data_IF_178182911531
#
_entry.id   IF_178182911531
#
_cell.length_a   1.000
_cell.length_b   1.000
_cell.length_c   1.000
_cell.angle_alpha   90.00
_cell.angle_beta   90.00
_cell.angle_gamma   90.00
#
_symmetry.space_group_name_H-M   'P 1'
#
loop_
_entity.id
_entity.type
_entity.pdbx_description
1 polymer ?
#
# COMPACT_ATOMS: atom_id res chain seq x y z
N UNK A 1 -48.48 -21.65 -37.43
CA UNK A 1 -48.02 -20.86 -36.26
C UNK A 1 -47.92 -19.52 -36.44
N UNK A 2 -48.83 -18.80 -35.64
CA UNK A 2 -48.07 -16.99 -35.76
C UNK A 2 -47.63 -16.59 -34.94
N UNK A 3 -46.41 -16.49 -35.16
CA UNK A 3 -45.60 -15.80 -34.00
C UNK A 3 -45.95 -14.53 -33.95
N UNK A 4 -46.57 -13.90 -32.90
CA UNK A 4 -46.83 -12.56 -32.39
C UNK A 4 -45.41 -11.91 -31.75
N UNK A 5 -45.41 -10.98 -32.27
CA UNK A 5 -44.32 -10.04 -31.72
C UNK A 5 -44.48 -8.67 -30.76
N UNK A 6 -44.53 -8.95 -29.49
CA UNK A 6 -45.07 -8.06 -29.18
C UNK A 6 -43.62 -6.67 -28.71
N UNK A 7 -43.84 -5.85 -29.47
CA UNK A 7 -43.19 -4.40 -29.74
C UNK A 7 -43.18 -4.03 -28.06
N UNK A 8 -42.64 -4.12 -27.20
CA UNK A 8 -42.86 -3.30 -25.76
C UNK A 8 -41.98 -1.96 -25.94
N UNK A 9 -43.52 -0.96 -26.09
CA UNK A 9 -43.22 0.52 -26.35
C UNK A 9 -42.46 0.71 -25.12
N UNK A 10 -41.64 1.11 -24.40
CA UNK A 10 -41.08 1.66 -23.43
C UNK A 10 -41.09 2.89 -23.85
N UNK A 11 -42.23 3.29 -23.54
CA UNK A 11 -42.55 4.95 -23.14
C UNK A 11 -41.74 5.90 -22.19
N UNK A 12 -40.88 6.41 -23.08
CA UNK A 12 -39.73 7.71 -22.51
C UNK A 12 -40.87 8.24 -21.13
N UNK A 13 -41.32 8.91 -21.06
CA UNK A 13 -42.45 9.58 -19.87
C UNK A 13 -42.38 8.71 -18.65
N UNK A 14 -42.69 7.39 -18.45
CA UNK A 14 -42.14 6.72 -17.62
C UNK A 14 -41.05 6.40 -16.91
N UNK A 15 -39.86 6.77 -17.67
CA UNK A 15 -38.44 6.97 -17.30
C UNK A 15 -38.29 7.47 -16.84
N UNK A 16 -39.23 8.93 -17.27
CA UNK A 16 -38.71 10.61 -16.64
C UNK A 16 -39.04 10.74 -15.42
N UNK A 17 -40.48 10.19 -15.42
CA UNK A 17 -41.43 10.09 -14.09
C UNK A 17 -40.43 9.07 -13.04
N UNK A 18 -39.78 7.73 -13.42
CA UNK A 18 -39.15 7.25 -12.38
C UNK A 18 -37.79 7.85 -11.98
N UNK A 19 -37.13 8.39 -12.93
CA UNK A 19 -36.01 9.26 -12.57
C UNK A 19 -36.22 10.43 -11.62
N UNK A 20 -36.90 11.07 -11.71
CA UNK A 20 -37.58 12.19 -10.77
C UNK A 20 -37.71 11.98 -9.30
N UNK A 21 -39.12 10.47 -9.50
CA UNK A 21 -39.11 9.74 -8.36
C UNK A 21 -37.78 9.83 -7.50
N UNK A 22 -36.92 9.16 -7.90
CA UNK A 22 -35.75 8.23 -7.49
C UNK A 22 -34.99 9.36 -7.37
N UNK A 23 -34.64 11.13 -7.60
CA UNK A 23 -34.15 12.13 -7.93
C UNK A 23 -34.11 12.82 -6.35
N UNK A 24 -35.45 12.36 -5.83
CA UNK A 24 -36.14 13.15 -4.69
C UNK A 24 -35.42 12.47 -2.80
N UNK A 25 -34.85 11.20 -3.18
CA UNK A 25 -33.76 10.56 -1.93
C UNK A 25 -32.73 11.20 -1.90
N UNK A 26 -32.67 12.20 -1.29
CA UNK A 26 -31.41 12.83 -0.46
C UNK A 26 -31.09 11.71 0.99
N UNK A 27 -30.85 10.63 0.66
CA UNK A 27 -30.23 10.21 1.68
C UNK A 27 -28.91 10.82 2.40
N UNK A 28 -29.02 11.68 3.10
CA UNK A 28 -28.13 12.15 3.81
C UNK A 28 -27.70 11.20 4.83
N UNK A 29 -26.15 10.60 4.06
CA UNK A 29 -25.81 9.41 4.89
C UNK A 29 -25.44 10.16 6.45
N UNK A 30 -25.53 9.53 7.41
CA UNK A 30 -25.00 9.82 8.94
C UNK A 30 -23.73 9.43 8.88
N UNK A 31 -22.97 10.71 9.16
CA UNK A 31 -21.60 10.62 9.00
C UNK A 31 -21.28 10.37 10.61
N UNK A 32 -20.06 9.84 11.33
CA UNK A 32 -19.84 9.38 12.87
C UNK A 32 -18.52 9.74 13.13
N UNK A 33 -17.98 10.60 13.92
CA UNK A 33 -16.86 11.06 14.60
C UNK A 33 -16.40 10.46 16.19
N UNK A 34 -15.76 9.92 16.77
CA UNK A 34 -15.04 9.23 18.63
C UNK A 34 -14.20 10.64 18.47
N UNK A 35 -14.85 10.44 20.23
CA UNK A 35 -13.83 11.54 21.24
C UNK A 35 -12.79 10.59 21.08
N UNK A 36 -11.48 11.42 20.52
CA UNK A 36 -10.03 10.72 20.90
C UNK A 36 -9.49 11.33 22.41
N UNK A 37 -10.24 12.28 22.82
CA UNK A 37 -9.55 13.27 23.86
C UNK A 37 -10.10 13.32 24.91
N UNK A 38 -9.83 12.49 26.64
CA UNK A 38 -10.52 13.25 27.66
C UNK A 38 -10.90 14.33 28.37
N UNK A 39 -10.46 15.57 27.68
CA UNK A 39 -10.59 16.90 27.68
C UNK A 39 -11.31 17.31 26.57
N UNK A 40 -12.13 16.53 26.09
CA UNK A 40 -12.94 17.18 24.87
C UNK A 40 -14.30 17.82 25.47
N UNK A 41 -14.86 18.72 24.97
CA UNK A 41 -16.13 19.55 25.73
C UNK A 41 -17.24 19.82 24.12
N UNK A 42 -18.43 19.53 24.78
CA UNK A 42 -19.07 19.96 23.63
C UNK A 42 -19.54 21.48 23.96
N UNK A 43 -19.30 22.51 23.10
CA UNK A 43 -19.26 23.81 23.17
C UNK A 43 -20.72 24.29 22.45
N UNK A 44 -21.35 25.66 23.11
CA UNK A 44 -22.51 26.04 21.89
C UNK A 44 -22.15 26.55 21.19
N UNK A 45 -20.73 27.11 21.06
CA UNK A 45 -20.01 28.05 19.59
C UNK A 45 -18.64 27.31 19.20
N UNK A 46 -18.16 27.45 17.96
CA UNK A 46 -16.86 27.29 17.54
C UNK A 46 -15.83 28.28 17.99
N UNK A 47 -15.82 27.85 19.16
CA UNK A 47 -14.33 28.64 19.64
C UNK A 47 -14.13 28.29 21.20
N UNK A 48 -12.59 28.11 20.99
CA UNK A 48 -11.58 27.17 21.74
C UNK A 48 -11.83 27.90 23.31
N UNK A 49 -12.57 28.64 23.74
CA UNK A 49 -12.59 29.46 24.92
C UNK A 49 -13.75 29.61 25.21
N UNK A 50 -14.64 28.66 25.98
CA UNK A 50 -16.07 29.23 26.45
C UNK A 50 -16.56 28.84 27.73
N UNK A 51 -17.24 29.78 28.65
CA UNK A 51 -17.72 29.25 29.63
C UNK A 51 -19.24 28.47 29.88
N UNK A 52 -19.47 27.96 29.10
CA UNK A 52 -20.20 26.72 28.51
C UNK A 52 -19.99 25.87 27.98
N UNK A 53 -20.24 24.39 28.51
CA UNK A 53 -20.09 23.40 27.73
C UNK A 53 -21.01 22.23 28.59
N UNK A 54 -20.77 21.15 28.06
CA UNK A 54 -21.42 20.17 28.37
C UNK A 54 -20.24 18.99 28.45
N UNK A 55 -19.71 17.88 29.45
CA UNK A 55 -18.62 17.06 29.69
C UNK A 55 -18.80 16.06 28.36
N UNK A 56 -18.31 15.96 27.84
CA UNK A 56 -17.92 14.46 26.38
C UNK A 56 -16.82 13.33 26.97
N UNK A 57 -17.31 12.37 27.21
CA UNK A 57 -16.21 10.94 27.05
C UNK A 57 -15.66 10.45 26.17
N UNK A 58 -14.23 10.21 26.66
CA UNK A 58 -13.46 9.73 25.79
C UNK A 58 -14.25 8.38 25.16
N UNK A 59 -14.15 8.02 23.43
CA UNK A 59 -13.96 6.79 22.95
C UNK A 59 -16.03 7.17 22.47
N UNK A 60 -16.76 8.08 23.51
CA UNK A 60 -17.63 8.25 22.87
C UNK A 60 -17.92 8.84 21.20
N UNK A 61 -19.58 8.60 20.84
CA UNK A 61 -19.46 8.56 19.37
C UNK A 61 -20.61 9.51 18.96
N UNK A 62 -20.40 10.63 18.19
CA UNK A 62 -20.81 11.80 17.69
C UNK A 62 -21.30 11.42 15.94
N UNK A 63 -22.68 12.42 16.43
CA UNK A 63 -22.85 12.23 14.72
C UNK A 63 -23.07 14.06 13.89
N UNK A 64 -21.98 13.43 12.93
CA UNK A 64 -21.67 14.81 12.36
C UNK A 64 -23.30 15.35 11.33
N UNK A 65 -23.51 17.21 12.07
CA UNK A 65 -24.83 17.55 11.12
C UNK A 65 -23.83 18.36 10.13
N UNK A 66 -22.31 19.45 10.52
CA UNK A 66 -22.01 20.02 9.84
C UNK A 66 -20.70 19.86 10.17
N UNK A 67 -19.71 20.23 8.75
CA UNK A 67 -18.34 20.29 9.14
C UNK A 67 -18.24 21.93 9.00
N UNK A 68 -17.78 22.76 10.09
CA UNK A 68 -17.08 23.99 9.74
C UNK A 68 -16.26 24.64 10.58
N UNK A 69 -14.86 24.49 9.40
CA UNK A 69 -13.70 24.89 9.47
C UNK A 69 -13.05 23.98 10.34
N UNK A 70 -12.49 23.99 11.41
CA UNK A 70 -11.38 23.70 12.49
C UNK A 70 -12.86 22.94 13.21
N UNK A 71 -14.22 22.96 13.53
CA UNK A 71 -15.06 22.56 14.18
C UNK A 71 -15.96 21.54 13.95
N UNK A 72 -16.40 20.48 14.31
CA UNK A 72 -17.61 19.70 13.66
C UNK A 72 -19.40 20.29 14.64
N UNK A 73 -19.84 20.51 14.20
CA UNK A 73 -21.51 20.66 14.66
C UNK A 73 -21.96 19.16 14.43
N UNK A 74 -22.10 18.45 15.82
CA UNK A 74 -22.40 17.38 16.07
C UNK A 74 -23.62 17.04 16.94
N UNK A 75 -24.42 15.96 16.81
CA UNK A 75 -25.75 15.52 17.62
C UNK A 75 -24.79 14.76 18.90
N UNK A 76 -24.98 14.75 20.20
CA UNK A 76 -24.63 14.24 21.08
C UNK A 76 -25.64 14.06 22.32
N UNK A 77 -26.15 12.74 22.32
CA UNK A 77 -27.15 12.63 23.77
C UNK A 77 -28.24 13.59 23.45
N UNK A 78 -28.93 14.16 22.25
CA UNK A 78 -30.19 14.87 21.87
C UNK A 78 -29.48 16.39 22.35
N UNK A 79 -28.66 16.40 22.54
CA UNK A 79 -27.99 17.87 22.37
C UNK A 79 -27.15 18.21 20.85
N UNK A 80 -27.08 19.46 20.61
CA UNK A 80 -26.37 19.74 19.13
C UNK A 80 -25.52 21.16 20.03
N UNK A 81 -24.33 21.09 19.31
CA UNK A 81 -23.19 21.63 19.52
C UNK A 81 -21.96 21.29 19.14
N UNK A 82 -20.57 22.25 19.35
CA UNK A 82 -19.59 22.45 18.55
C UNK A 82 -18.20 21.17 19.10
N UNK A 83 -17.96 20.64 18.34
CA UNK A 83 -16.56 19.71 19.03
C UNK A 83 -15.35 19.97 18.18
N UNK A 84 -14.04 20.30 18.36
CA UNK A 84 -13.26 20.39 17.76
C UNK A 84 -12.50 19.47 17.04
N UNK A 85 -12.02 19.27 15.54
CA UNK A 85 -11.58 18.57 14.82
C UNK A 85 -10.73 17.74 15.66
N UNK A 86 -9.44 18.25 16.06
CA UNK A 86 -8.40 17.65 16.96
C UNK A 86 -8.48 16.73 18.00
N UNK A 87 -10.08 16.81 18.07
CA UNK A 87 -10.29 15.92 19.66
C UNK A 87 -11.25 14.52 19.32
N UNK A 88 -10.99 14.60 17.48
CA UNK A 88 -12.28 13.82 17.22
C UNK A 88 -11.29 13.00 16.06
N UNK A 89 -11.78 11.73 15.74
CA UNK A 89 -11.24 10.64 15.39
C UNK A 89 -12.62 9.74 14.34
N UNK A 90 -12.66 9.88 12.96
CA UNK A 90 -13.62 9.41 11.77
C UNK A 90 -13.46 8.05 11.77
N UNK A 91 -12.55 7.39 12.51
CA UNK A 91 -12.12 5.62 12.69
C UNK A 91 -13.09 5.60 14.25
N UNK A 92 -13.63 4.64 14.17
CA UNK A 92 -14.18 3.43 15.61
C UNK A 92 -12.33 3.41 16.26
N UNK A 93 -12.31 3.37 17.42
CA UNK A 93 -11.14 3.83 17.92
C UNK A 93 -11.43 1.74 18.82
N UNK A 94 -10.09 1.53 18.11
CA UNK A 94 -9.89 -0.37 18.54
C UNK A 94 -9.99 -0.69 20.10
N UNK A 95 -11.29 -1.36 19.95
CA UNK A 95 -12.29 -2.00 21.59
C UNK A 95 -11.27 -2.86 22.56
N UNK A 96 -10.03 -2.02 22.97
CA UNK A 96 -8.99 -2.72 23.87
C UNK A 96 -8.04 -1.68 24.54
N UNK A 97 -8.40 -0.97 25.58
CA UNK A 97 -7.05 -0.33 26.62
C UNK A 97 -7.72 -0.58 27.65
N UNK A 98 -6.84 -1.80 28.72
CA UNK A 98 -6.70 -1.86 29.90
C UNK A 98 -6.50 -0.72 30.53
N UNK A 99 -7.06 -0.15 31.63
CA UNK A 99 -6.55 0.94 32.52
C UNK A 99 -5.34 0.15 32.96
N UNK A 100 -4.23 0.73 32.70
CA UNK A 100 -3.01 0.65 33.43
C UNK A 100 -2.97 1.21 35.08
N UNK A 101 -3.74 0.33 35.68
CA UNK A 101 -3.05 0.55 37.13
C UNK A 101 -1.37 0.82 37.58
N UNK A 102 -1.35 1.73 38.42
CA UNK A 102 -0.30 2.81 38.36
C UNK A 102 0.87 2.06 39.43
N UNK A 103 0.90 0.46 39.91
CA UNK A 103 1.95 0.01 40.63
C UNK A 103 2.39 -1.00 40.35
N UNK A 104 3.55 -1.29 39.98
CA UNK A 104 4.13 -2.82 40.20
C UNK A 104 5.42 -3.12 39.17
N UNK A 105 6.59 -2.41 38.77
CA UNK A 105 7.53 -2.79 38.34
C UNK A 105 8.59 -4.15 39.01
N UNK A 106 8.21 -5.10 38.87
CA UNK A 106 9.14 -5.98 39.18
C UNK A 106 9.69 -7.12 38.20
N UNK A 107 10.65 -6.77 37.93
CA UNK A 107 12.26 -7.71 37.61
C UNK A 107 11.55 -9.34 38.05
N UNK A 108 11.59 -10.10 37.01
CA UNK A 108 12.20 -11.69 37.05
C UNK A 108 12.91 -12.38 35.96
N UNK A 109 14.59 -12.10 36.30
CA UNK A 109 15.45 -13.37 36.00
C UNK A 109 15.19 -14.75 36.03
N UNK A 110 15.72 -15.71 35.25
CA UNK A 110 16.40 -16.37 35.62
C UNK A 110 16.81 -17.90 34.02
N UNK A 111 18.05 -18.49 34.23
CA UNK A 111 18.86 -18.76 32.94
C UNK A 111 18.15 -20.25 32.89
N UNK A 112 18.33 -20.40 31.20
CA UNK A 112 18.72 -22.81 31.03
C UNK A 112 18.29 -23.03 31.87
N UNK A 113 17.55 -24.32 31.08
CA UNK A 113 17.91 -26.02 30.40
C UNK A 113 16.61 -26.63 30.17
N UNK A 114 16.89 -27.12 29.02
CA UNK A 114 16.62 -28.43 28.84
C UNK A 114 16.04 -28.32 27.04
N UNK A 115 16.18 -29.12 26.28
CA UNK A 115 16.32 -29.06 24.98
C UNK A 115 15.98 -30.75 25.15
N UNK A 116 15.18 -31.17 24.49
CA UNK A 116 15.07 -32.90 23.54
C UNK A 116 13.72 -33.06 24.57
N UNK A 117 12.53 -33.10 24.21
CA UNK A 117 11.79 -34.21 23.42
C UNK A 117 10.19 -33.88 23.12
N UNK A 118 10.36 -33.60 21.87
CA UNK A 118 9.01 -34.04 20.96
C UNK A 118 9.18 -33.67 19.78
N UNK A 119 9.71 -33.83 18.79
CA UNK A 119 9.52 -34.32 16.99
C UNK A 119 8.12 -34.75 16.83
N UNK A 120 7.29 -33.98 15.98
CA UNK A 120 6.25 -34.67 14.91
C UNK A 120 5.11 -33.84 15.37
N UNK A 121 4.56 -33.00 13.88
CA UNK A 121 3.72 -32.03 13.67
C UNK A 121 3.99 -30.40 14.44
N UNK A 122 4.12 -29.88 13.14
CA UNK A 122 4.20 -28.18 13.03
C UNK A 122 2.59 -28.16 12.01
N UNK A 123 1.66 -27.69 12.57
CA UNK A 123 0.46 -26.96 11.89
C UNK A 123 1.05 -25.46 11.59
N UNK A 124 0.76 -25.48 10.29
CA UNK A 124 1.09 -24.19 9.58
C UNK A 124 1.26 -23.15 10.08
N UNK A 125 1.87 -22.11 10.38
CA UNK A 125 2.24 -21.19 10.54
C UNK A 125 1.64 -19.95 9.78
N UNK A 126 0.27 -19.70 10.83
CA UNK A 126 -0.12 -18.58 10.55
C UNK A 126 0.40 -17.57 10.03
N UNK A 127 0.73 -16.90 8.97
CA UNK A 127 1.56 -15.80 8.49
C UNK A 127 1.23 -14.63 9.01
N UNK A 128 2.22 -14.20 10.40
CA UNK A 128 1.71 -12.77 10.87
C UNK A 128 1.60 -11.74 9.90
N UNK A 129 0.98 -11.02 9.99
CA UNK A 129 1.31 -9.33 9.29
C UNK A 129 2.07 -8.90 10.26
N UNK A 130 3.23 -8.96 9.76
CA UNK A 130 4.54 -8.02 10.29
C UNK A 130 4.05 -6.61 9.94
N UNK A 131 2.61 -5.99 10.53
CA UNK A 131 3.21 -4.31 10.12
C UNK A 131 3.41 -3.84 11.62
N UNK A 132 4.28 -3.11 11.19
CA UNK A 132 5.42 -2.18 11.67
C UNK A 132 4.46 -1.49 13.04
N UNK A 133 5.28 -1.99 13.92
CA UNK A 133 4.37 -1.91 15.31
C UNK A 133 4.18 -0.52 15.64
N UNK A 134 2.92 -0.23 16.29
CA UNK A 134 2.95 1.64 16.64
C UNK A 134 3.77 2.25 17.61
N UNK A 135 4.24 3.22 16.57
CA UNK A 135 5.62 3.89 18.40
C UNK A 135 4.58 4.15 19.24
N UNK A 136 5.43 3.75 20.52
CA UNK A 136 5.45 3.76 22.11
C UNK A 136 5.92 5.62 22.01
N UNK A 137 5.16 6.31 22.01
CA UNK A 137 6.05 7.97 22.10
C UNK A 137 6.71 8.12 23.32
N UNK A 138 8.20 7.98 23.09
CA UNK A 138 8.64 7.85 25.12
C UNK A 138 8.70 9.64 25.09
N UNK A 139 9.17 9.57 26.88
CA UNK A 139 9.08 10.69 27.62
C UNK A 139 10.00 11.59 26.60
N UNK A 140 9.80 13.09 26.56
CA UNK A 140 10.67 13.95 25.49
C UNK A 140 11.59 14.28 26.66
N UNK A 141 12.66 14.43 26.53
CA UNK A 141 14.16 14.86 27.30
C UNK A 141 14.66 16.17 26.77
N UNK A 142 14.10 16.52 25.62
CA UNK A 142 14.92 18.04 24.95
C UNK A 142 13.59 18.17 23.64
N UNK A 143 12.70 19.43 23.93
CA UNK A 143 11.17 19.98 23.47
C UNK A 143 12.59 20.28 22.61
N UNK A 144 13.28 21.12 22.18
CA UNK A 144 13.73 21.98 21.13
C UNK A 144 15.66 21.68 21.14
N UNK A 145 15.83 21.73 20.08
CA UNK A 145 17.20 21.27 19.54
C UNK A 145 17.42 22.58 18.72
N UNK A 146 18.49 23.12 18.80
CA UNK A 146 19.03 23.95 17.32
C UNK A 146 20.83 24.19 17.52
N UNK A 147 21.24 23.68 16.84
CA UNK A 147 22.62 23.93 16.79
C UNK A 147 23.24 24.00 15.35
N UNK A 148 24.47 24.20 15.24
CA UNK A 148 25.72 24.58 13.96
C UNK A 148 25.38 23.29 13.57
N UNK A 149 26.24 22.32 14.39
CA UNK A 149 26.38 20.81 14.72
C UNK A 149 25.89 20.33 16.21
N UNK A 150 24.91 19.57 15.75
CA UNK A 150 24.14 19.67 17.34
C UNK A 150 24.79 18.71 18.40
N UNK A 151 25.40 17.49 17.51
CA UNK A 151 26.68 16.42 18.44
C UNK A 151 27.86 16.44 18.37
N UNK A 152 28.46 17.03 17.04
CA UNK A 152 29.79 17.21 16.83
C UNK A 152 30.54 17.58 17.52
N UNK A 153 30.82 16.96 19.12
CA UNK A 153 32.24 17.30 19.62
C UNK A 153 31.74 17.15 21.49
N UNK A 154 30.65 17.10 21.99
CA UNK A 154 30.17 17.03 23.23
C UNK A 154 29.60 15.32 23.03
N UNK A 155 30.46 14.87 24.28
CA UNK A 155 30.13 13.23 24.69
C UNK A 155 28.29 13.33 25.10
N UNK A 156 27.49 14.17 24.59
CA UNK A 156 26.27 13.87 25.01
C UNK A 156 25.44 12.82 24.49
N UNK A 157 25.02 12.00 25.22
CA UNK A 157 24.06 10.76 24.95
C UNK A 157 22.81 11.15 23.64
N UNK A 158 22.73 11.07 22.70
CA UNK A 158 21.36 11.30 21.50
C UNK A 158 20.25 11.26 22.34
N UNK A 159 19.58 12.18 22.76
CA UNK A 159 18.12 12.63 23.15
C UNK A 159 17.18 12.54 22.21
N UNK A 160 15.82 11.90 22.55
CA UNK A 160 14.33 12.08 22.29
C UNK A 160 14.43 13.61 21.35
N UNK A 161 14.13 14.19 21.05
CA UNK A 161 13.40 15.35 19.89
C UNK A 161 12.30 15.46 19.83
N UNK A 162 11.54 16.57 19.99
CA UNK A 162 10.28 17.26 19.55
C UNK A 162 10.84 17.91 18.37
N UNK A 163 11.25 18.99 18.05
CA UNK A 163 11.80 19.92 17.05
C UNK A 163 13.39 19.91 17.19
N UNK A 164 14.01 19.99 15.82
CA UNK A 164 14.90 20.21 15.49
C UNK A 164 15.60 20.77 14.34
N UNK A 165 16.67 21.63 14.74
CA UNK A 165 17.34 22.35 13.44
C UNK A 165 18.51 22.53 13.56
N UNK A 166 18.98 21.97 12.53
CA UNK A 166 20.00 21.62 11.88
C UNK A 166 21.21 22.46 11.12
N UNK A 167 22.17 23.18 11.62
CA UNK A 167 22.33 23.94 10.45
C UNK A 167 23.24 23.02 9.11
N UNK A 168 24.18 22.22 9.89
CA UNK A 168 25.24 21.30 8.94
C UNK A 168 24.71 19.74 9.32
N UNK A 169 24.38 19.65 10.52
CA UNK A 169 24.35 17.88 10.71
C UNK A 169 23.69 17.79 11.79
N UNK A 170 22.67 16.95 12.36
CA UNK A 170 22.13 16.40 14.00
C UNK A 170 22.17 15.12 14.44
N UNK A 171 23.05 14.69 15.25
CA UNK A 171 22.49 13.46 15.49
C UNK A 171 20.97 13.38 16.93
N UNK A 172 20.28 12.34 16.82
CA UNK A 172 18.95 12.19 17.68
C UNK A 172 18.89 10.78 17.99
N UNK A 173 18.52 10.39 19.37
CA UNK A 173 17.96 9.00 20.11
C UNK A 173 16.38 9.06 19.19
N UNK A 174 15.90 10.00 19.04
CA UNK A 174 14.72 9.65 18.41
C UNK A 174 13.94 11.42 18.05
N UNK A 175 12.95 11.25 16.68
CA UNK A 175 12.83 12.28 16.28
C UNK A 175 10.81 12.91 16.74
N UNK A 176 10.00 13.39 16.88
CA UNK A 176 8.55 13.10 17.62
C UNK A 176 8.15 14.48 16.96
N UNK A 177 8.75 15.00 15.42
CA UNK A 177 7.50 16.35 15.32
C UNK A 177 8.49 17.13 13.88
N UNK A 178 9.06 17.50 13.92
CA UNK A 178 10.60 18.02 12.79
C UNK A 178 11.57 18.03 13.09
N UNK A 179 12.03 17.73 11.88
CA UNK A 179 13.77 17.70 11.97
C UNK A 179 13.99 18.04 11.11
N UNK A 180 15.31 19.56 10.87
CA UNK A 180 15.94 19.73 9.55
C UNK A 180 17.08 19.86 9.96
N UNK A 181 18.29 19.45 8.61
CA UNK A 181 19.45 19.83 8.40
C UNK A 181 19.70 19.65 6.67
N UNK A 182 20.76 20.67 6.91
CA UNK A 182 21.30 21.16 5.34
C UNK A 182 21.79 19.89 4.58
N UNK A 183 22.81 19.44 5.33
CA UNK A 183 23.59 18.09 5.17
C UNK A 183 23.20 16.77 5.26
N UNK A 184 23.08 16.77 7.05
CA UNK A 184 22.79 15.27 7.22
C UNK A 184 21.81 14.99 8.41
N UNK A 185 21.04 14.38 8.66
CA UNK A 185 19.96 14.40 9.47
C UNK A 185 20.09 12.58 10.09
N UNK A 186 20.50 11.82 10.98
CA UNK A 186 21.18 10.84 11.76
C UNK A 186 19.44 10.99 13.00
N UNK A 187 19.12 9.89 13.03
CA UNK A 187 18.18 9.45 13.96
C UNK A 187 18.23 8.03 14.61
N UNK A 188 18.62 7.66 15.65
CA UNK A 188 19.28 5.86 16.02
C UNK A 188 17.86 5.66 16.35
N UNK A 189 17.10 6.24 16.63
CA UNK A 189 15.35 5.36 17.12
C UNK A 189 14.77 5.63 16.17
N UNK A 190 13.56 5.54 16.53
CA UNK A 190 12.03 6.39 15.67
C UNK A 190 12.51 7.66 15.78
N UNK A 191 11.55 8.23 14.03
CA UNK A 191 10.91 9.11 13.70
C UNK A 191 9.41 9.22 13.46
N UNK A 192 8.90 9.96 14.61
CA UNK A 192 7.11 10.25 13.63
C UNK A 192 7.42 11.69 13.53
N UNK A 193 6.98 12.28 12.09
CA UNK A 193 6.43 13.35 11.45
C UNK A 193 7.46 13.95 10.81
N UNK A 194 7.92 14.80 10.66
CA UNK A 194 8.68 15.89 9.60
C UNK A 194 9.91 15.52 9.24
N UNK A 195 10.62 15.46 8.01
CA UNK A 195 12.32 15.16 8.44
C UNK A 195 12.93 15.39 7.01
N UNK A 196 13.66 16.75 6.74
CA UNK A 196 14.15 17.29 5.70
C UNK A 196 15.67 17.63 5.95
N UNK A 197 16.34 17.46 4.37
CA UNK A 197 17.44 17.29 5.00
C UNK A 197 18.67 17.09 3.21
N UNK A 198 19.38 16.92 2.82
CA UNK A 198 20.05 16.79 1.83
C UNK A 198 20.57 14.85 2.23
N UNK A 199 20.63 14.22 3.25
CA UNK A 199 21.18 13.34 3.95
C UNK A 199 19.87 12.48 4.99
N UNK A 200 19.14 12.22 4.92
CA UNK A 200 18.43 11.43 6.26
C UNK A 200 18.08 10.11 6.15
N UNK A 201 18.64 10.25 7.35
CA UNK A 201 18.89 8.64 8.12
C UNK A 201 18.24 8.60 9.46
N UNK A 202 17.34 7.05 9.52
CA UNK A 202 16.53 6.81 10.18
C UNK A 202 17.34 4.74 10.60
N UNK A 203 17.86 5.01 11.82
CA UNK A 203 17.95 3.34 12.06
C UNK A 203 17.61 2.52 12.40
N UNK A 204 15.81 3.03 13.07
CA UNK A 204 14.64 2.31 13.24
C UNK A 204 13.21 2.41 12.05
N UNK A 205 12.23 2.72 12.52
CA UNK A 205 11.25 3.05 12.01
C UNK A 205 10.95 4.78 11.81
N UNK A 206 10.44 4.99 10.45
CA UNK A 206 9.99 6.19 10.03
C UNK A 206 8.39 6.42 10.14
N UNK A 207 7.69 7.43 10.96
CA UNK A 207 5.92 7.08 11.05
C UNK A 207 5.47 8.92 10.58
N UNK A 208 6.16 8.91 8.81
CA UNK A 208 5.27 9.96 8.78
C UNK A 208 6.37 10.87 7.29
N UNK A 209 7.06 12.19 6.76
CA UNK A 209 7.09 12.25 5.79
C UNK A 209 8.56 12.69 5.92
N UNK A 210 9.80 11.55 5.17
CA UNK A 210 10.95 12.03 5.03
C UNK A 210 10.88 13.06 3.18
N UNK A 211 12.08 13.72 3.23
CA UNK A 211 11.98 14.93 1.92
C UNK A 211 13.74 14.96 1.92
N UNK A 212 14.01 14.87 1.19
CA UNK A 212 15.81 15.05 0.74
C UNK A 212 16.66 14.34 -0.84
N UNK A 213 17.73 14.76 -0.59
CA UNK A 213 18.63 13.82 -1.35
C UNK A 213 18.97 12.40 -1.60
N UNK A 214 18.86 11.42 -0.29
CA UNK A 214 18.82 10.70 -0.19
C UNK A 214 17.64 10.36 1.30
N UNK A 215 17.09 9.24 1.09
CA UNK A 215 16.42 9.01 2.84
C UNK A 215 16.61 7.47 2.75
N UNK A 216 17.31 7.20 4.25
CA UNK A 216 16.89 5.63 4.42
C UNK A 216 16.64 5.35 5.77
N UNK A 217 15.78 4.18 5.59
CA UNK A 217 15.71 3.73 6.71
C UNK A 217 15.54 2.17 7.42
N UNK A 218 16.05 1.91 8.49
CA UNK A 218 16.50 0.31 8.77
C UNK A 218 15.19 -0.54 8.98
N UNK A 219 14.22 0.06 9.91
CA UNK A 219 12.83 -0.66 9.93
C UNK A 219 11.81 -0.64 9.38
N UNK A 220 11.69 0.14 8.65
CA UNK A 220 11.01 0.59 7.58
C UNK A 220 9.86 1.16 8.51
N UNK A 221 8.37 1.36 8.36
CA UNK A 221 7.51 2.40 9.21
C UNK A 221 6.77 2.31 8.53
N UNK A 222 5.62 3.52 8.57
CA UNK A 222 4.31 4.15 7.77
C UNK A 222 4.56 5.66 7.02
N UNK A 223 4.72 6.06 5.82
CA UNK A 223 5.06 7.47 5.45
C UNK A 223 5.34 7.56 3.91
N UNK A 224 5.68 8.79 3.65
CA UNK A 224 5.86 9.34 2.24
C UNK A 224 7.47 9.49 2.29
N UNK A 225 8.21 9.02 1.52
CA UNK A 225 9.36 9.08 0.77
C UNK A 225 9.85 10.10 -0.37
N UNK A 226 10.40 11.17 -0.06
CA UNK A 226 10.83 11.98 -1.26
C UNK A 226 12.00 12.08 -1.48
N UNK A 227 12.70 11.01 -2.48
CA UNK A 227 13.88 11.52 -2.45
C UNK A 227 15.12 12.00 -3.60
N UNK A 228 15.88 12.97 -4.22
CA UNK A 228 16.08 13.29 -5.15
C UNK A 228 17.21 12.83 -5.83
N UNK A 229 17.67 11.62 -5.02
CA UNK A 229 18.80 10.23 -5.45
C UNK A 229 18.02 9.07 -5.61
N UNK A 230 18.12 8.97 -4.50
CA UNK A 230 16.69 7.68 -3.45
C UNK A 230 16.64 7.67 -2.14
N UNK A 231 15.61 6.79 -2.18
CA UNK A 231 14.99 6.32 -1.32
C UNK A 231 15.87 4.94 -0.98
N UNK A 232 15.99 4.53 0.24
CA UNK A 232 16.22 3.13 0.52
C UNK A 232 15.75 2.57 1.76
N UNK A 233 14.77 1.35 2.03
CA UNK A 233 14.09 1.19 3.15
C UNK A 233 14.42 -0.31 3.41
N UNK A 234 15.40 -1.12 4.68
CA UNK A 234 15.92 -2.21 4.70
C UNK A 234 14.29 -3.63 4.99
N UNK A 235 13.52 -3.23 5.65
CA UNK A 235 12.60 -3.33 6.30
C UNK A 235 10.94 -3.78 5.75
N UNK A 236 10.14 -3.82 6.17
CA UNK A 236 8.49 -3.86 6.16
C UNK A 236 8.19 -1.99 5.80
N UNK A 237 7.93 -1.42 4.84
CA UNK A 237 7.64 -0.02 4.94
C UNK A 237 5.88 0.39 4.27
N UNK A 238 4.74 0.60 4.81
CA UNK A 238 3.48 0.87 4.17
C UNK A 238 3.30 2.16 3.90
N UNK A 239 4.18 2.67 2.71
CA UNK A 239 4.33 3.87 2.33
C UNK A 239 4.49 4.08 0.89
N UNK A 240 4.67 5.58 0.44
CA UNK A 240 4.44 5.91 -1.38
C UNK A 240 6.21 6.29 -1.21
N UNK A 241 7.36 6.01 -1.92
CA UNK A 241 8.29 6.05 -2.17
C UNK A 241 8.41 6.81 -3.52
N UNK A 242 8.99 7.84 -3.58
CA UNK A 242 9.17 8.99 -4.59
C UNK A 242 10.17 9.09 -5.12
N UNK A 243 11.13 8.72 -5.73
CA UNK A 243 12.62 8.99 -6.18
C UNK A 243 12.91 9.56 -6.98
N UNK A 244 13.88 10.15 -7.74
CA UNK A 244 14.24 10.67 -9.16
C UNK A 244 15.27 9.79 -9.88
N UNK A 245 16.15 8.98 -8.86
CA UNK A 245 16.82 8.25 -9.86
C UNK A 245 16.57 6.75 -9.43
N UNK A 246 16.60 6.31 -8.09
CA UNK A 246 16.44 4.70 -7.21
C UNK A 246 15.57 4.56 -5.79
N UNK A 247 14.40 3.87 -6.02
CA UNK A 247 13.70 3.20 -4.94
C UNK A 247 14.86 1.90 -4.94
N UNK A 248 14.69 1.10 -3.62
CA UNK A 248 14.95 0.77 -2.98
C UNK A 248 14.11 0.06 -1.52
N UNK A 249 13.14 -1.41 -1.80
CA UNK A 249 13.03 -1.67 -0.70
C UNK A 249 12.56 -3.36 -0.55
N UNK A 250 13.51 -3.63 0.48
CA UNK A 250 13.79 -5.56 0.76
C UNK A 250 12.01 -5.78 1.16
N UNK A 251 11.56 -5.18 1.53
CA UNK A 251 9.87 -5.51 1.47
C UNK A 251 9.15 -5.18 0.90
N UNK A 252 7.77 -5.27 1.33
CA UNK A 252 6.56 -4.97 0.49
C UNK A 252 6.47 -3.46 0.81
N UNK A 253 5.81 -2.45 -0.18
CA UNK A 253 5.67 -1.21 -0.14
C UNK A 253 4.08 -0.80 -1.09
N UNK A 254 3.75 0.33 -0.86
CA UNK A 254 2.45 0.36 -1.04
C UNK A 254 2.28 0.52 -2.73
N UNK A 255 3.60 2.04 -2.85
CA UNK A 255 3.64 2.01 -4.10
C UNK A 255 5.10 3.00 -4.50
N UNK A 256 5.84 2.74 -5.54
CA UNK A 256 7.07 3.43 -6.03
C UNK A 256 7.18 4.11 -7.17
N UNK A 257 7.79 5.33 -7.79
CA UNK A 257 7.81 6.01 -8.23
C UNK A 257 9.08 6.09 -8.58
N UNK A 258 9.89 6.36 -9.98
CA UNK A 258 10.86 6.64 -10.34
C UNK A 258 11.59 7.27 -11.47
N UNK A 259 12.27 7.59 -11.99
CA UNK A 259 12.48 7.90 -13.23
C UNK A 259 13.79 6.43 -13.65
N UNK A 260 14.27 5.77 -12.96
CA UNK A 260 14.90 4.84 -13.35
C UNK A 260 15.10 3.69 -12.93
N UNK A 261 15.20 3.77 -11.53
CA UNK A 261 14.85 2.10 -11.05
C UNK A 261 13.44 2.12 -9.76
N UNK A 262 12.99 1.35 -9.66
CA UNK A 262 12.72 0.43 -8.58
C UNK A 262 12.83 -1.04 -8.56
N UNK A 263 13.12 -1.37 -6.91
CA UNK A 263 13.45 -2.44 -6.65
C UNK A 263 12.08 -2.64 -5.48
N UNK A 264 11.79 -3.68 -5.00
CA UNK A 264 10.73 -3.94 -4.08
C UNK A 264 10.81 -5.69 -3.93
N UNK A 265 10.38 -6.00 -3.05
CA UNK A 265 10.37 -7.73 -2.59
C UNK A 265 8.98 -7.63 -3.09
N UNK A 266 7.63 -6.63 -2.65
CA UNK A 266 6.36 -7.00 -3.28
C UNK A 266 5.63 -5.43 -3.40
N UNK A 267 5.20 -4.82 -4.19
CA UNK A 267 4.71 -3.50 -4.76
C UNK A 267 3.02 -3.35 -5.11
N UNK A 268 2.60 -2.89 -4.33
CA UNK A 268 1.12 -2.34 -4.75
C UNK A 268 1.14 -1.89 -6.40
N UNK A 269 1.71 -0.90 -6.45
CA UNK A 269 2.59 0.28 -7.95
C UNK A 269 3.88 0.07 -7.98
N UNK A 270 4.59 0.15 -9.24
CA UNK A 270 5.97 0.37 -9.49
C UNK A 270 5.28 1.05 -10.71
N UNK A 271 6.06 2.50 -11.01
CA UNK A 271 6.14 3.00 -11.95
C UNK A 271 7.98 3.63 -12.06
N UNK A 272 8.11 3.37 -13.27
CA UNK A 272 9.59 3.95 -13.72
C UNK A 272 10.12 4.38 -15.75
N UNK A 273 10.72 4.80 -15.77
CA UNK A 273 11.06 4.88 -17.46
C UNK A 273 11.97 3.50 -17.30
N UNK A 274 13.32 3.66 -16.45
CA UNK A 274 13.85 2.28 -17.03
C UNK A 274 13.78 1.00 -16.36
N UNK A 275 13.40 0.83 -15.08
CA UNK A 275 13.44 -0.24 -14.68
C UNK A 275 11.90 -0.26 -13.67
N UNK A 276 11.42 -1.58 -13.13
CA UNK A 276 11.07 -2.17 -12.14
C UNK A 276 10.86 -3.62 -12.52
N UNK A 277 11.22 -4.11 -11.05
CA UNK A 277 11.94 -5.50 -10.43
C UNK A 277 11.68 -5.93 -8.83
N UNK A 278 10.92 -6.50 -8.96
CA UNK A 278 9.86 -7.09 -8.02
C UNK A 278 9.94 -8.62 -7.66
N UNK A 279 10.20 -9.22 -6.39
CA UNK A 279 9.61 -10.99 -6.52
C UNK A 279 7.98 -10.57 -6.97
N UNK A 280 6.68 -9.40 -5.79
CA UNK A 280 5.33 -9.53 -6.21
C UNK A 280 5.66 -8.26 -6.76
N UNK A 281 4.18 -7.83 -7.67
CA UNK A 281 3.63 -6.66 -7.74
C UNK A 281 1.77 -6.92 -8.31
N UNK A 282 1.15 -5.82 -7.98
CA UNK A 282 -0.11 -5.13 -8.46
C UNK A 282 0.46 -5.42 -9.97
N UNK A 283 0.61 -3.89 -10.16
CA UNK A 283 0.78 -3.44 -11.39
C UNK A 283 2.34 -2.34 -11.71
N UNK A 284 2.48 -2.68 -12.54
CA UNK A 284 4.15 -2.51 -13.11
C UNK A 284 4.09 -1.73 -14.39
N UNK A 285 4.09 -0.34 -14.08
CA UNK A 285 4.77 0.58 -15.63
C UNK A 285 6.32 0.94 -15.48
N UNK A 286 7.05 0.25 -16.52
CA UNK A 286 8.10 0.70 -16.73
C UNK A 286 8.11 0.88 -18.41
N UNK A 287 8.69 2.30 -19.21
CA UNK A 287 8.98 2.23 -20.53
C UNK A 287 9.72 1.35 -21.09
N UNK A 288 10.84 0.74 -20.83
CA UNK A 288 11.96 0.16 -20.80
C UNK A 288 11.43 -1.69 -20.21
N UNK A 289 12.37 -1.72 -19.36
CA UNK A 289 12.12 -3.07 -18.21
C UNK A 289 11.10 -3.24 -16.96
N UNK A 290 10.05 -4.26 -17.58
CA UNK A 290 9.44 -5.00 -16.08
C UNK A 290 9.79 -6.29 -15.89
N UNK A 291 10.20 -6.55 -14.85
CA UNK A 291 10.70 -7.90 -14.22
C UNK A 291 9.63 -8.14 -12.84
N UNK A 292 9.17 -9.27 -13.02
CA UNK A 292 8.63 -10.10 -11.76
C UNK A 292 8.82 -11.48 -11.96
N UNK A 293 9.54 -11.63 -10.65
CA UNK A 293 10.33 -13.23 -10.52
C UNK A 293 8.86 -14.02 -10.08
N UNK A 294 7.95 -14.14 -9.51
CA UNK A 294 7.12 -14.48 -9.08
C UNK A 294 5.48 -14.49 -9.74
N UNK A 295 5.00 -13.20 -9.37
CA UNK A 295 4.00 -12.50 -9.79
C UNK A 295 3.96 -11.58 -10.47
N UNK A 296 3.16 -11.01 -11.21
CA UNK A 296 2.63 -9.73 -11.42
C UNK A 296 0.90 -9.94 -11.57
N UNK A 297 0.14 -9.72 -10.71
CA UNK A 297 -0.92 -9.84 -10.18
C UNK A 297 -1.76 -9.09 -10.87
N UNK A 298 -1.71 -8.31 -12.04
CA UNK A 298 -2.90 -7.95 -13.08
C UNK A 298 -1.92 -7.24 -14.49
N UNK A 299 -1.16 -6.12 -13.96
CA UNK A 299 -0.93 -5.60 -15.55
C UNK A 299 0.62 -5.40 -15.35
N UNK A 300 1.18 -5.68 -16.03
CA UNK A 300 2.69 -5.45 -16.90
C UNK A 300 2.48 -4.70 -17.97
N UNK A 301 3.52 -3.43 -18.14
CA UNK A 301 3.27 -3.02 -19.10
C UNK A 301 4.81 -1.64 -19.64
N UNK A 302 5.47 -2.46 -20.27
CA UNK A 302 6.71 -1.45 -20.96
C UNK A 302 7.54 -2.11 -22.71
N UNK A 303 8.56 -1.47 -22.81
CA UNK A 303 8.84 -2.54 -23.91
C UNK A 303 9.48 -3.84 -23.61
N UNK A 304 9.54 -4.00 -22.63
CA UNK A 304 10.27 -5.60 -22.26
C UNK A 304 9.09 -6.03 -20.71
N UNK A 305 8.72 -7.22 -21.09
CA UNK A 305 7.90 -7.29 -19.60
C UNK A 305 8.42 -9.18 -19.43
N UNK A 306 8.55 -9.64 -18.64
CA UNK A 306 9.38 -10.58 -17.53
C UNK A 306 8.39 -11.20 -16.78
N UNK A 307 8.09 -11.60 -16.62
CA UNK A 307 7.38 -12.43 -15.55
C UNK A 307 7.22 -13.73 -15.54
N UNK A 308 7.39 -14.77 -14.34
CA UNK A 308 6.83 -15.90 -13.75
C UNK A 308 5.58 -16.10 -14.05
N UNK A 309 4.68 -15.69 -13.47
CA UNK A 309 3.19 -15.34 -13.63
C UNK A 309 2.40 -13.79 -13.92
N UNK A 310 1.55 -13.72 -15.28
CA UNK A 310 1.34 -11.95 -14.74
C UNK A 310 0.03 -12.64 -15.26
N UNK A 311 -1.14 -11.52 -15.17
CA UNK A 311 -2.78 -11.23 -15.96
C UNK A 311 -2.31 -11.05 -17.08
N UNK A 312 -1.63 -9.40 -16.93
CA UNK A 312 -1.79 -8.87 -18.45
C UNK A 312 -0.65 -8.47 -18.93
N UNK A 313 -0.08 -9.02 -19.58
CA UNK A 313 1.38 -8.32 -20.54
C UNK A 313 1.29 -7.43 -21.54
N UNK A 314 1.55 -6.33 -21.29
CA UNK A 314 1.04 -5.53 -22.87
C UNK A 314 2.81 -4.59 -22.85
N UNK A 315 3.21 -5.15 -24.11
CA UNK A 315 4.60 -4.23 -24.38
C UNK A 315 5.20 -5.17 -26.35
N UNK A 316 6.86 -4.83 -26.36
CA UNK A 316 6.59 -4.99 -27.45
C UNK A 316 7.42 -6.34 -27.22
N UNK A 317 8.17 -7.12 -26.23
CA UNK A 317 7.63 -8.11 -25.76
C UNK A 317 7.35 -8.52 -24.42
N UNK A 318 6.91 -9.66 -24.65
CA UNK A 318 6.38 -10.60 -23.36
C UNK A 318 6.94 -11.93 -22.97
N UNK A 319 7.33 -11.98 -22.14
CA UNK A 319 7.65 -13.42 -21.80
C UNK A 319 6.97 -13.54 -20.76
N UNK A 320 6.18 -14.88 -20.55
CA UNK A 320 5.78 -15.51 -19.18
C UNK A 320 6.45 -17.13 -19.23
N UNK A 321 7.18 -16.99 -18.04
CA UNK A 321 7.49 -18.75 -18.06
C UNK A 321 6.76 -19.54 -17.59
N UNK A 322 5.82 -19.13 -16.66
CA UNK A 322 4.64 -20.56 -16.28
C UNK A 322 3.10 -19.61 -16.69
N UNK A 323 2.89 -18.61 -16.48
CA UNK A 323 1.46 -18.23 -16.76
C UNK A 323 1.27 -16.61 -17.30
N UNK A 324 0.79 -16.42 -18.17
CA UNK A 324 -0.09 -15.25 -18.77
C UNK A 324 -1.37 -15.15 -19.33
N UNK A 325 -2.55 -14.52 -18.28
CA UNK A 325 -3.39 -14.67 -19.07
C UNK A 325 -4.01 -13.99 -20.33
N UNK A 326 -3.37 -12.84 -20.58
CA UNK A 326 -3.52 -11.96 -21.87
C UNK A 326 -2.13 -11.35 -22.62
N UNK A 327 -1.42 -11.50 -23.48
CA UNK A 327 -0.25 -10.77 -23.62
C UNK A 327 -0.76 -10.17 -25.32
N UNK A 328 -0.25 -8.73 -25.16
CA UNK A 328 -0.10 -8.17 -26.39
C UNK A 328 1.09 -7.47 -26.68
N UNK A 329 1.21 -7.73 -27.86
CA UNK A 329 2.87 -7.48 -28.17
C UNK A 329 3.64 -7.95 -29.46
N UNK A 330 4.00 -7.45 -29.99
CA UNK A 330 5.50 -7.89 -31.25
C UNK A 330 5.52 -9.38 -31.28
N UNK A 331 5.98 -9.76 -29.45
CA UNK A 331 6.85 -10.93 -29.78
C UNK A 331 6.06 -11.18 -28.02
N UNK A 332 5.11 -12.36 -28.36
CA UNK A 332 4.77 -12.99 -27.10
C UNK A 332 5.37 -14.32 -26.70
N UNK A 333 6.33 -14.71 -25.48
CA UNK A 333 6.68 -16.10 -25.69
C UNK A 333 5.70 -16.38 -23.79
N UNK A 334 5.62 -17.79 -24.00
CA UNK A 334 4.85 -18.51 -22.72
C UNK A 334 5.75 -20.12 -22.49
N UNK A 335 6.25 -20.25 -21.84
CA UNK A 335 7.36 -21.53 -21.41
C UNK A 335 6.42 -22.67 -20.57
N UNK A 336 5.34 -22.56 -19.91
CA UNK A 336 4.79 -23.72 -19.42
C UNK A 336 3.26 -23.32 -19.19
N UNK A 337 2.42 -22.34 -20.66
CA UNK A 337 1.39 -22.67 -20.62
C UNK A 337 0.47 -23.73 -20.37
N UNK A 338 -0.28 -24.06 -19.73
CA UNK A 338 -1.50 -24.57 -19.52
C UNK A 338 -3.13 -24.24 -19.92
N UNK A 339 -3.69 -25.24 -20.35
CA UNK A 339 -5.16 -24.85 -21.08
C UNK A 339 -6.24 -25.37 -20.13
N UNK A 340 -6.98 -24.82 -20.20
CA UNK A 340 -8.66 -24.97 -19.21
C UNK A 340 -8.18 -26.18 -17.85
N UNK A 341 -8.57 -24.99 -16.83
CA UNK A 341 -9.36 -25.37 -15.70
C UNK A 341 -10.26 -23.95 -15.51
N UNK A 342 -11.54 -24.26 -14.92
CA UNK A 342 -11.88 -23.40 -13.77
C UNK A 342 -11.36 -23.08 -12.44
N UNK A 343 -10.19 -23.01 -12.88
CA UNK A 343 -8.87 -23.18 -11.39
C UNK A 343 -7.58 -22.25 -11.78
N UNK A 344 -7.67 -21.20 -11.86
CA UNK A 344 -6.81 -20.37 -11.99
C UNK A 344 -5.28 -20.49 -12.16
N UNK A 345 -4.98 -21.08 -13.24
CA UNK A 345 -3.77 -21.74 -13.92
C UNK A 345 -3.07 -20.84 -15.32
N UNK A 346 -4.07 -21.15 -16.19
CA UNK A 346 -4.03 -20.96 -17.85
C UNK A 346 -3.76 -19.43 -18.44
N UNK A 347 -3.27 -19.83 -19.44
CA UNK A 347 -2.85 -18.47 -20.21
C UNK A 347 -3.78 -18.46 -21.91
N UNK A 348 -4.61 -17.05 -21.81
CA UNK A 348 -6.02 -17.05 -22.49
C UNK A 348 -5.46 -16.84 -23.88
N UNK A 349 -4.81 -16.00 -24.06
CA UNK A 349 -4.86 -14.97 -25.37
C UNK A 349 -3.30 -14.04 -25.51
N UNK A 350 -3.36 -14.31 -26.72
CA UNK A 350 -1.76 -14.16 -27.31
C UNK A 350 -2.32 -13.30 -28.59
N UNK A 351 -1.77 -12.21 -28.40
CA UNK A 351 -1.80 -11.28 -30.15
C UNK A 351 -0.67 -10.25 -30.18
N UNK A 352 -0.16 -10.44 -31.38
CA UNK A 352 1.37 -10.02 -31.81
C UNK A 352 1.67 -10.28 -33.39
N UNK A 353 3.00 -10.38 -33.44
CA UNK A 353 3.75 -10.74 -35.06
C UNK A 353 4.09 -12.01 -34.87
N UNK A 354 4.43 -12.34 -33.81
CA UNK A 354 5.01 -13.62 -33.61
C UNK A 354 4.64 -14.61 -31.91
N UNK A 355 3.90 -15.12 -32.10
CA UNK A 355 3.68 -15.85 -30.79
C UNK A 355 3.62 -17.37 -30.82
N UNK A 356 4.61 -17.57 -29.52
CA UNK A 356 5.00 -18.63 -29.50
C UNK A 356 4.61 -19.42 -27.98
N UNK A 357 3.74 -20.53 -27.70
CA UNK A 357 3.87 -21.41 -26.52
C UNK A 357 4.03 -22.86 -26.50
N UNK A 358 4.90 -22.82 -25.25
CA UNK A 358 5.29 -24.44 -25.67
C UNK A 358 4.39 -25.32 -25.38
N UNK A 359 3.10 -24.69 -24.97
CA UNK A 359 1.90 -25.52 -24.61
C UNK A 359 0.48 -24.60 -25.27
N UNK A 360 -0.39 -25.52 -25.42
CA UNK A 360 -1.80 -24.82 -25.84
C UNK A 360 -1.97 -23.29 -25.12
N UNK A 361 -2.96 -22.82 -25.81
CA UNK A 361 -3.23 -21.30 -25.69
C UNK A 361 -3.89 -21.65 -26.62
N UNK A 362 -5.99 -20.72 -25.72
CA UNK A 362 -7.21 -21.23 -26.18
C UNK A 362 -7.28 -19.84 -27.20
N UNK A 363 -6.58 -19.03 -27.78
CA UNK A 363 -6.46 -18.41 -29.09
C UNK A 363 -4.73 -17.39 -28.74
N UNK A 364 -4.28 -17.45 -30.30
CA UNK A 364 -3.07 -16.86 -30.75
C UNK A 364 -3.76 -15.91 -32.08
N UNK A 365 -3.52 -14.77 -31.96
CA UNK A 365 -3.86 -14.09 -33.40
C UNK A 365 -2.45 -13.51 -33.77
N UNK A 366 -1.82 -13.87 -34.82
CA UNK A 366 -0.40 -13.36 -35.83
C UNK A 366 -0.04 -13.35 -36.71
N UNK A 367 1.06 -13.40 -37.54
CA UNK A 367 1.39 -13.91 -38.35
C UNK A 367 2.10 -15.12 -38.50
N UNK A 368 2.90 -15.15 -37.16
CA UNK A 368 3.26 -16.49 -36.40
C UNK A 368 2.95 -16.76 -35.33
N UNK A 369 1.97 -17.90 -35.23
CA UNK A 369 1.64 -18.51 -34.35
C UNK A 369 2.01 -20.05 -34.14
N UNK A 370 2.37 -20.61 -33.18
CA UNK A 370 3.60 -21.37 -32.90
C UNK A 370 3.25 -22.03 -31.57
N UNK A 371 2.41 -23.21 -31.06
CA UNK A 371 2.66 -24.22 -30.47
C UNK A 371 2.96 -25.32 -30.14
N UNK A 372 4.49 -25.55 -29.79
CA UNK A 372 5.02 -26.57 -29.87
C UNK A 372 4.62 -28.13 -29.40
N UNK A 373 3.49 -27.95 -28.64
CA UNK A 373 2.24 -29.69 -28.21
C UNK A 373 1.21 -29.70 -28.95
N UNK A 374 0.99 -28.92 -30.09
CA UNK A 374 -0.44 -28.77 -31.09
C UNK A 374 -0.36 -29.57 -32.00
N UNK A 375 -1.10 -30.32 -32.57
CA UNK A 375 -1.14 -31.44 -33.55
C UNK A 375 -0.70 -30.26 -34.31
N UNK A 376 -1.06 -29.55 -34.71
CA UNK A 376 -0.45 -28.52 -36.36
C UNK A 376 0.18 -27.13 -35.15
N UNK A 377 2.15 -27.44 -35.14
CA UNK A 377 2.64 -26.97 -34.17
C UNK A 377 2.94 -25.09 -34.79
N UNK A 378 1.93 -25.18 -36.29
CA UNK A 378 2.43 -23.80 -36.85
C UNK A 378 1.31 -23.49 -37.63
N UNK A 379 0.47 -22.14 -37.26
CA UNK A 379 -0.95 -21.67 -38.31
C UNK A 379 -0.38 -20.13 -38.33
N UNK A 380 -1.19 -19.45 -39.67
CA UNK A 380 -0.81 -18.10 -39.88
C UNK A 380 -1.75 -17.76 -39.15
N UNK A 381 -2.05 -15.92 -38.89
CA UNK A 381 -3.22 -15.31 -38.86
C UNK A 381 -3.86 -15.50 -37.47
N UNK A 382 -4.11 -17.20 -37.32
CA UNK A 382 -5.51 -17.40 -36.14
C UNK A 382 -4.97 -18.79 -36.15
N UNK A 383 -4.55 -19.09 -34.51
CA UNK A 383 -4.70 -20.50 -33.69
C UNK A 383 -6.11 -20.36 -33.19
N UNK A 384 -6.78 -21.35 -33.34
CA UNK A 384 -7.27 -21.53 -31.53
C UNK A 384 -7.76 -23.05 -31.47
N UNK A 385 -7.45 -23.31 -30.30
CA UNK A 385 -7.61 -24.46 -29.64
C UNK A 385 -8.65 -25.04 -28.91
N UNK A 386 -9.25 -25.69 -29.48
CA UNK A 386 -10.88 -25.98 -29.23
C UNK A 386 -10.92 -27.05 -28.14
N UNK A 387 -9.62 -27.70 -28.02
CA UNK A 387 -9.94 -28.77 -27.05
C UNK A 387 -9.70 -28.17 -25.50
N UNK A 388 -9.42 -27.10 -25.53
CA UNK A 388 -8.85 -26.16 -24.41
C UNK A 388 -10.31 -25.85 -23.97
N UNK A 389 -11.77 -25.74 -24.71
CA UNK A 389 -13.43 -25.55 -24.48
C UNK A 389 -14.03 -26.49 -23.84
N UNK A 390 -13.16 -28.35 -24.74
CA UNK A 390 -14.04 -29.32 -24.78
C UNK A 390 -13.45 -30.20 -23.36
N UNK A 391 -12.35 -29.64 -22.69
CA UNK A 391 -11.63 -30.40 -21.81
C UNK A 391 -12.94 -30.40 -20.25
N UNK A 392 -14.19 -30.88 -20.67
CA UNK A 392 -14.94 -31.48 -19.35
C UNK A 392 -14.90 -33.04 -19.50
N UNK A 393 -14.72 -33.34 -18.10
CA UNK A 393 -14.74 -34.78 -17.81
C UNK A 393 -13.86 -35.92 -18.25
N UNK A 394 -13.10 -35.91 -18.09
CA UNK A 394 -12.31 -37.29 -17.86
C UNK A 394 -11.21 -37.33 -16.90
N UNK A 395 -11.67 -37.19 -15.96
CA UNK A 395 -10.66 -38.58 -14.90
C UNK A 395 -12.39 -38.65 -13.56
N UNK A 396 -12.24 -39.88 -12.59
CA UNK A 396 -13.27 -40.50 -11.96
C UNK A 396 -12.76 -39.99 -10.60
#
# INVERSE_FOLDING_TARGET
MKQRKYKLKLNARAFIILFLLLSSVSLFAREFVYVSSPSAKLMKEPKIVTDSYFPIKKAEKLEIIQKEGVFFKVRYKGKVGYVPRMFTHTQKPPLSYYELDPEGYRYCSSEKRSEEFNASYEPQKKVSENKPDTPIIPFYEKLLGIGIYSDMGLNLKPANKFLQFNLFSGNSAGVYGFNSGIYKNLVDGDMAGLQFGFWNSVNQSVYGVQAGGFNDSGKGGYGLQFGFIGNMITNDFWGMQIGTLNNWNKSDTLAQISLFNNTARGAILQTSILKNSSEGSFVQFAFFYNIAKRENFILQTGLFNRADKSKIQLGFFNYAERKASFQIGIFNIGDNQYSFAVRDDDSFFQMGVYNYARKNVFLQLGLINHSSRSSIPYLPFIRMNLEVLFSKEKNP
#
